data_IF_121186854647
#
_entry.id   IF_121186854647
#
_cell.length_a   1.000
_cell.length_b   1.000
_cell.length_c   1.000
_cell.angle_alpha   90.00
_cell.angle_beta   90.00
_cell.angle_gamma   90.00
#
_symmetry.space_group_name_H-M   'P 1'
#
loop_
_entity.id
_entity.type
_entity.pdbx_description
1 polymer ?
#
# COMPACT_ATOMS: atom_id res chain seq x y z
N UNK A 1 -16.38 5.93 28.78
CA UNK A 1 -16.75 4.82 28.16
C UNK A 1 -16.48 5.50 26.73
N UNK A 2 -15.99 3.63 26.54
CA UNK A 2 -15.15 3.44 24.83
C UNK A 2 -14.44 4.70 24.21
N UNK A 3 -13.70 3.69 24.33
CA UNK A 3 -11.82 3.56 23.64
C UNK A 3 -12.62 2.74 22.49
N UNK A 4 -12.78 3.11 21.06
CA UNK A 4 -12.96 2.57 20.18
C UNK A 4 -11.13 1.97 19.89
N UNK A 5 -11.01 0.57 20.10
CA UNK A 5 -9.73 0.45 19.29
C UNK A 5 -10.14 -0.85 18.61
N UNK A 6 -10.89 -0.72 17.31
CA UNK A 6 -10.90 -1.24 16.57
C UNK A 6 -9.89 -1.33 14.92
N UNK A 7 -8.48 -1.20 15.54
CA UNK A 7 -7.73 -1.76 14.49
C UNK A 7 -7.96 -3.05 14.44
N UNK A 8 -8.51 -3.47 13.49
CA UNK A 8 -8.55 -5.18 12.98
C UNK A 8 -6.75 -5.25 13.29
N UNK A 9 -6.28 -6.61 13.56
CA UNK A 9 -5.01 -7.21 13.70
C UNK A 9 -4.67 -7.08 12.31
N UNK A 10 -4.06 -6.13 11.92
CA UNK A 10 -3.26 -6.53 10.21
C UNK A 10 -2.69 -7.52 10.32
N UNK A 11 -3.05 -8.73 9.98
CA UNK A 11 -2.50 -10.01 9.41
C UNK A 11 -1.36 -10.29 9.18
N UNK A 12 -0.72 -10.65 10.40
CA UNK A 12 0.91 -11.05 10.23
C UNK A 12 0.96 -11.44 8.77
N UNK A 13 1.24 -10.86 7.80
CA UNK A 13 2.00 -11.88 6.55
C UNK A 13 2.87 -12.74 7.00
N UNK A 14 3.21 -13.99 6.29
CA UNK A 14 4.53 -14.64 6.81
C UNK A 14 5.24 -14.12 5.49
N UNK A 15 6.58 -13.68 5.93
CA UNK A 15 7.53 -12.76 5.18
C UNK A 15 7.95 -13.90 4.46
N UNK A 16 8.14 -15.31 4.64
CA UNK A 16 8.07 -16.46 4.15
C UNK A 16 7.02 -17.56 3.34
N UNK A 17 7.40 -17.66 2.50
CA UNK A 17 5.84 -18.69 1.85
C UNK A 17 6.46 -20.08 2.24
N UNK A 18 5.95 -21.50 2.46
CA UNK A 18 5.86 -23.11 2.81
C UNK A 18 7.05 -23.31 2.20
N UNK A 19 6.85 -23.08 0.32
CA UNK A 19 8.14 -22.87 -0.52
C UNK A 19 9.29 -22.81 -0.07
N UNK A 20 9.72 -21.59 0.35
CA UNK A 20 10.80 -21.40 0.93
C UNK A 20 11.62 -21.38 1.74
N UNK A 21 10.46 -21.73 2.95
CA UNK A 21 10.50 -22.06 4.39
C UNK A 21 10.92 -23.92 4.17
N UNK A 22 10.57 -24.37 2.80
CA UNK A 22 10.83 -26.32 2.63
C UNK A 22 12.08 -25.75 1.97
N UNK A 23 12.59 -24.85 1.58
CA UNK A 23 13.59 -25.20 0.37
C UNK A 23 14.80 -24.68 1.11
N UNK A 24 14.70 -23.78 1.74
CA UNK A 24 15.89 -23.74 3.41
C UNK A 24 16.25 -24.35 3.85
N UNK A 25 14.53 -25.54 4.10
CA UNK A 25 15.25 -26.64 4.75
C UNK A 25 16.04 -27.94 4.38
N UNK A 26 16.03 -27.82 3.05
CA UNK A 26 16.42 -28.77 2.01
C UNK A 26 18.04 -28.74 1.16
N UNK A 27 18.33 -27.23 1.66
CA UNK A 27 19.67 -26.85 1.51
C UNK A 27 20.33 -26.98 2.86
N UNK A 28 19.97 -27.67 3.63
CA UNK A 28 20.24 -27.83 4.54
C UNK A 28 21.74 -28.70 4.53
N UNK A 29 21.56 -29.62 3.83
CA UNK A 29 22.33 -31.19 2.89
C UNK A 29 23.33 -30.27 2.66
N UNK A 30 24.42 -29.48 2.93
CA UNK A 30 25.76 -29.33 2.30
C UNK A 30 26.84 -30.42 2.54
N UNK A 31 27.50 -31.43 2.45
CA UNK A 31 28.52 -32.20 2.81
C UNK A 31 29.85 -31.33 3.09
N UNK A 32 30.03 -29.57 2.39
CA UNK A 32 31.46 -29.34 2.02
C UNK A 32 31.21 -27.98 3.20
N UNK A 33 30.50 -27.49 3.87
CA UNK A 33 30.88 -26.14 4.69
C UNK A 33 31.62 -26.66 5.59
N UNK A 34 32.73 -25.75 5.90
CA UNK A 34 33.95 -25.58 6.61
C UNK A 34 33.44 -24.71 8.30
N UNK A 35 32.27 -24.80 8.38
CA UNK A 35 31.52 -23.37 9.28
C UNK A 35 30.39 -24.54 9.55
N UNK A 36 30.12 -24.76 10.80
CA UNK A 36 28.89 -25.68 11.23
C UNK A 36 27.82 -25.06 10.22
N UNK A 37 27.00 -26.16 9.69
CA UNK A 37 26.04 -25.94 8.88
C UNK A 37 24.93 -25.27 8.89
N UNK A 38 25.12 -25.24 10.59
CA UNK A 38 23.77 -24.49 11.20
C UNK A 38 23.90 -22.96 11.24
N UNK A 39 24.97 -22.51 11.66
CA UNK A 39 25.18 -21.41 11.38
C UNK A 39 24.99 -20.50 9.80
N UNK A 40 25.02 -21.43 9.33
CA UNK A 40 25.69 -20.58 7.45
C UNK A 40 24.21 -20.66 7.18
N UNK A 41 23.07 -21.49 7.62
CA UNK A 41 21.69 -21.45 7.21
C UNK A 41 21.27 -20.75 8.49
N UNK A 42 21.37 -19.70 8.85
CA UNK A 42 21.00 -19.48 10.30
C UNK A 42 21.32 -18.02 9.52
N UNK A 43 22.28 -17.83 9.06
CA UNK A 43 22.81 -16.37 8.49
C UNK A 43 22.13 -16.35 6.93
N UNK A 44 21.85 -17.25 6.19
CA UNK A 44 21.35 -17.54 4.95
C UNK A 44 20.06 -16.57 4.94
N UNK A 45 19.18 -17.32 6.38
CA UNK A 45 17.98 -17.41 6.70
C UNK A 45 17.49 -15.67 7.00
N UNK A 46 18.71 -15.46 7.76
CA UNK A 46 18.25 -14.09 8.56
C UNK A 46 18.37 -12.91 7.43
N UNK A 47 19.07 -13.17 6.46
CA UNK A 47 19.30 -12.12 5.17
C UNK A 47 18.18 -12.09 4.36
N UNK A 48 17.50 -13.48 3.53
CA UNK A 48 16.73 -13.45 2.96
C UNK A 48 15.63 -12.80 3.94
N UNK A 49 15.08 -13.14 5.11
CA UNK A 49 14.12 -12.50 5.96
C UNK A 49 14.25 -11.45 6.39
N UNK A 50 15.38 -10.72 6.17
CA UNK A 50 15.37 -9.00 6.57
C UNK A 50 15.01 -8.66 5.07
N UNK A 51 15.59 -8.88 3.92
CA UNK A 51 15.23 -8.39 2.77
C UNK A 51 13.77 -8.25 2.53
N UNK A 52 13.32 -9.56 2.52
CA UNK A 52 11.19 -9.75 2.51
C UNK A 52 11.01 -8.58 3.07
N UNK A 53 11.30 -8.51 4.67
CA UNK A 53 10.91 -7.43 5.75
C UNK A 53 10.85 -5.60 5.57
N UNK A 54 12.16 -5.93 4.79
CA UNK A 54 12.32 -4.60 4.20
C UNK A 54 11.81 -4.36 2.77
N UNK A 55 11.57 -4.99 1.97
CA UNK A 55 10.16 -5.09 1.17
C UNK A 55 9.26 -4.86 1.17
N UNK A 56 8.66 -5.69 2.40
CA UNK A 56 6.96 -5.26 2.80
C UNK A 56 6.91 -4.29 3.57
N UNK A 57 7.69 -3.55 4.45
CA UNK A 57 8.03 -2.16 4.82
C UNK A 57 7.88 -1.25 4.35
N UNK A 58 8.70 -1.64 2.93
CA UNK A 58 8.56 -0.59 1.84
C UNK A 58 7.44 -0.47 0.91
N UNK A 59 6.73 -1.30 0.55
CA UNK A 59 5.73 -1.47 0.02
C UNK A 59 4.36 -1.10 1.42
N UNK A 60 4.48 -1.24 2.53
CA UNK A 60 3.44 -1.12 3.59
C UNK A 60 3.35 0.79 3.20
N UNK A 61 4.38 1.22 3.64
CA UNK A 61 4.71 2.51 3.45
C UNK A 61 4.34 3.48 2.07
N UNK A 62 4.81 3.06 0.88
CA UNK A 62 4.27 3.73 -0.01
C UNK A 62 2.95 3.54 -0.36
N UNK A 63 2.13 2.38 -0.01
CA UNK A 63 0.90 2.21 0.54
C UNK A 63 0.05 2.99 1.25
N UNK A 64 0.68 3.41 2.79
CA UNK A 64 0.32 5.04 3.48
C UNK A 64 0.31 5.91 2.36
N UNK A 65 1.09 6.18 2.05
CA UNK A 65 1.59 7.56 1.35
C UNK A 65 0.77 7.63 0.24
N UNK A 66 0.54 6.76 -0.65
CA UNK A 66 -0.76 7.05 -1.94
C UNK A 66 -1.67 7.09 -1.24
N UNK A 67 -2.19 6.50 -0.07
CA UNK A 67 -3.53 6.69 0.26
C UNK A 67 -3.57 8.30 1.02
N UNK A 68 -2.42 8.45 2.18
CA UNK A 68 -2.39 9.67 2.53
C UNK A 68 -2.83 11.06 1.87
N UNK A 69 -1.97 11.07 0.28
CA UNK A 69 -1.94 11.48 -0.68
C UNK A 69 -3.43 12.15 -1.45
N UNK A 70 -3.89 10.56 -1.98
CA UNK A 70 -5.32 10.73 -2.20
C UNK A 70 -6.41 11.27 -1.14
N UNK A 71 -6.36 10.88 0.28
CA UNK A 71 -6.78 11.92 1.24
C UNK A 71 -6.63 13.34 1.38
N UNK A 72 -5.68 13.08 1.16
CA UNK A 72 -5.46 15.28 1.41
C UNK A 72 -6.65 15.96 -0.14
N UNK A 73 -6.37 15.81 -1.88
CA UNK A 73 -6.77 15.87 -2.16
C UNK A 73 -8.25 16.08 -2.42
N UNK A 74 -8.85 14.93 -1.64
CA UNK A 74 -10.52 14.80 -1.59
C UNK A 74 -10.63 15.87 0.04
N UNK A 75 -10.05 15.75 0.83
CA UNK A 75 -10.61 16.80 2.11
C UNK A 75 -10.45 18.13 1.29
N UNK A 76 -9.25 18.18 0.55
CA UNK A 76 -9.73 19.79 -0.71
C UNK A 76 -10.77 20.00 -1.25
N UNK A 77 -11.27 19.21 -2.16
CA UNK A 77 -11.99 18.73 -3.10
C UNK A 77 -13.92 19.28 -2.06
N UNK A 78 -13.90 18.18 -1.03
CA UNK A 78 -14.66 18.76 -0.29
C UNK A 78 -14.62 20.04 0.82
N UNK A 79 -13.90 20.60 1.23
CA UNK A 79 -13.55 21.89 1.84
C UNK A 79 -13.71 23.00 0.58
N UNK A 80 -13.57 22.80 -0.77
CA UNK A 80 -13.94 23.83 -1.81
C UNK A 80 -15.26 23.57 -2.14
N UNK A 81 -15.86 22.53 -2.28
CA UNK A 81 -17.41 21.78 -2.27
C UNK A 81 -18.03 22.80 -1.21
N UNK A 82 -17.66 22.57 0.13
CA UNK A 82 -18.68 23.43 1.26
C UNK A 82 -18.65 24.67 0.98
N UNK A 83 -17.26 25.56 0.93
CA UNK A 83 -16.83 26.64 1.19
C UNK A 83 -17.36 27.71 -0.44
N UNK A 84 -17.25 27.39 -1.28
CA UNK A 84 -17.53 27.78 -2.70
C UNK A 84 -18.63 27.13 -3.40
N UNK A 85 -19.09 25.68 -3.32
CA UNK A 85 -20.41 25.19 -3.34
C UNK A 85 -21.45 25.20 -3.21
N UNK A 86 -22.43 26.36 -4.25
CA UNK A 86 -23.74 26.78 -4.19
C UNK A 86 -25.03 25.78 -5.10
N UNK A 87 -26.02 25.46 -4.14
CA UNK A 87 -26.78 24.74 -5.14
C UNK A 87 -28.27 25.44 -5.40
N UNK A 88 -28.18 25.37 -6.83
CA UNK A 88 -29.29 25.61 -6.96
C UNK A 88 -30.76 25.42 -6.74
N UNK A 89 -31.49 26.33 -5.65
CA UNK A 89 -33.25 25.55 -5.49
C UNK A 89 -33.57 24.94 -6.60
N UNK A 90 -33.83 25.65 -7.53
CA UNK A 90 -34.76 25.36 -8.74
C UNK A 90 -33.97 24.05 -9.59
N UNK A 91 -32.88 24.13 -10.08
CA UNK A 91 -32.52 22.70 -10.72
C UNK A 91 -31.40 21.98 -10.16
N UNK A 92 -31.66 22.08 -8.72
CA UNK A 92 -30.77 21.14 -7.80
C UNK A 92 -29.55 21.21 -8.14
N UNK A 93 -28.65 21.32 -9.51
CA UNK A 93 -27.49 21.69 -9.56
C UNK A 93 -26.74 22.53 -8.72
N UNK A 94 -25.14 21.98 -8.33
CA UNK A 94 -24.24 22.66 -7.96
C UNK A 94 -23.80 23.89 -8.92
N UNK A 95 -23.29 25.05 -8.31
CA UNK A 95 -22.79 25.85 -8.93
C UNK A 95 -21.34 26.27 -8.00
N UNK A 96 -20.16 26.57 -9.19
CA UNK A 96 -19.23 27.35 -8.61
C UNK A 96 -18.91 28.21 -8.80
N UNK A 97 -17.54 29.22 -8.43
CA UNK A 97 -17.16 30.13 -9.23
C UNK A 97 -16.30 29.69 -10.60
N UNK A 98 -16.59 30.76 -11.16
CA UNK A 98 -15.84 30.68 -12.70
C UNK A 98 -14.63 29.42 -12.80
N UNK A 99 -14.16 28.52 -13.76
CA UNK A 99 -13.04 27.47 -13.44
C UNK A 99 -13.50 26.79 -11.99
N UNK A 100 -14.30 26.39 -11.23
CA UNK A 100 -13.94 25.77 -9.98
C UNK A 100 -15.12 24.00 -10.28
N UNK A 101 -15.82 24.09 -11.36
CA UNK A 101 -16.01 22.91 -11.95
C UNK A 101 -15.32 22.08 -11.97
N UNK A 102 -14.54 22.48 -13.09
CA UNK A 102 -13.58 21.91 -13.72
C UNK A 102 -12.54 21.19 -12.95
N UNK A 103 -11.72 22.31 -12.12
CA UNK A 103 -10.75 22.35 -10.52
C UNK A 103 -11.24 21.34 -10.00
N UNK A 104 -12.90 20.90 -9.87
CA UNK A 104 -13.32 19.84 -8.65
C UNK A 104 -13.18 18.27 -9.49
N UNK A 105 -13.67 18.68 -10.83
CA UNK A 105 -13.11 17.47 -11.70
C UNK A 105 -11.65 17.13 -12.05
N UNK A 106 -10.74 17.89 -11.90
CA UNK A 106 -9.14 17.85 -12.22
C UNK A 106 -9.07 17.18 -10.74
N UNK A 107 -9.36 17.28 -9.58
CA UNK A 107 -8.82 17.43 -8.51
C UNK A 107 -9.87 15.70 -8.06
N UNK A 108 -10.94 15.17 -8.54
CA UNK A 108 -11.48 13.91 -8.70
C UNK A 108 -10.21 12.65 -8.96
N UNK A 109 -9.99 13.53 -10.64
CA UNK A 109 -9.63 12.63 -11.50
C UNK A 109 -8.18 12.42 -11.22
N UNK A 110 -7.64 13.20 -10.38
CA UNK A 110 -6.56 13.18 -10.13
C UNK A 110 -6.07 11.95 -8.24
N UNK A 111 -7.49 12.61 -7.49
CA UNK A 111 -7.67 11.36 -6.43
C UNK A 111 -7.67 10.21 -6.92
N UNK A 112 -8.26 9.71 -8.22
CA UNK A 112 -8.52 8.07 -8.43
C UNK A 112 -6.98 7.52 -8.92
N UNK A 113 -6.39 8.64 -10.13
CA UNK A 113 -5.17 8.52 -10.12
C UNK A 113 -4.17 8.03 -9.44
N UNK A 114 -4.03 8.68 -8.51
CA UNK A 114 -3.18 8.74 -7.09
C UNK A 114 -3.51 7.31 -6.52
N UNK A 115 -4.71 6.58 -6.45
CA UNK A 115 -5.57 5.05 -5.89
C UNK A 115 -5.08 4.37 -6.44
N UNK A 116 -4.89 4.43 -8.51
CA UNK A 116 -4.88 3.32 -9.29
C UNK A 116 -3.10 3.32 -8.88
N UNK A 117 -2.16 4.18 -8.62
CA UNK A 117 -0.83 3.29 -8.23
C UNK A 117 -0.89 2.65 -7.09
N UNK A 118 -2.07 1.84 -6.49
CA UNK A 118 -1.96 0.68 -5.54
C UNK A 118 -2.15 -0.25 -6.54
N UNK A 119 -3.03 -0.47 -7.50
CA UNK A 119 -3.71 -1.61 -8.72
C UNK A 119 -2.43 -1.77 -9.56
N UNK A 120 -1.50 -0.93 -10.21
CA UNK A 120 -0.61 -1.16 -10.61
C UNK A 120 0.53 -1.90 -10.14
N UNK A 121 0.86 -1.83 -8.90
CA UNK A 121 2.22 -2.25 -8.47
C UNK A 121 1.35 -4.11 -8.37
N UNK A 122 0.46 -4.27 -8.20
CA UNK A 122 0.01 -5.61 -8.29
C UNK A 122 -0.23 -6.52 -9.37
N UNK A 123 0.09 -5.83 -10.90
CA UNK A 123 0.51 -6.73 -11.89
C UNK A 123 1.63 -6.56 -11.79
N UNK A 124 2.84 -5.85 -11.85
CA UNK A 124 3.78 -6.13 -11.93
C UNK A 124 4.66 -7.29 -11.61
N UNK A 125 4.05 -7.92 -10.86
CA UNK A 125 4.50 -9.67 -9.77
C UNK A 125 3.89 -10.30 -10.29
N UNK A 126 3.25 -10.48 -11.77
CA UNK A 126 2.73 -11.77 -12.19
C UNK A 126 2.88 -11.96 -13.33
N UNK A 127 3.79 -12.12 -13.79
CA UNK A 127 4.77 -12.10 -15.34
C UNK A 127 5.50 -13.21 -15.05
N UNK A 128 5.56 -14.66 -15.00
CA UNK A 128 6.10 -15.87 -14.84
C UNK A 128 5.59 -16.22 -16.13
N UNK A 129 6.55 -16.01 -17.34
CA UNK A 129 6.48 -17.10 -18.45
C UNK A 129 7.37 -18.53 -17.99
#
# INVERSE_FOLDING_TARGET
>A
MNIRADAAPAAIQSVLTDAERHQLLSRANYPHLQEEPGAYLVKITEDMVRSKLLALVANQAFAAGVTAAADVLKKRAEAYHRDQGAKDPSTGAWNYPPLGFDLMCEWEELEESIRELLTSQQQEGSTEC
#
